data_IF_556863879242
#
_entry.id   IF_556863879242
#
_cell.length_a   1.000
_cell.length_b   1.000
_cell.length_c   1.000
_cell.angle_alpha   90.00
_cell.angle_beta   90.00
_cell.angle_gamma   90.00
#
_symmetry.space_group_name_H-M   'P 1'
#
loop_
_entity.id
_entity.type
_entity.pdbx_description
1 polymer ?
#
# COMPACT_ATOMS: atom_id res chain seq x y z
N UNK A 1 -7.76 -2.46 23.65
CA UNK A 1 -6.95 -1.36 23.89
C UNK A 1 -7.88 -0.06 24.03
N UNK A 2 -7.89 0.88 24.92
CA UNK A 2 -9.10 1.79 25.46
C UNK A 2 -8.92 2.96 24.04
N UNK A 3 -10.12 2.93 23.73
CA UNK A 3 -10.57 3.53 22.45
C UNK A 3 -10.20 5.39 22.43
N UNK A 4 -9.65 5.80 23.76
CA UNK A 4 -9.05 6.52 24.16
C UNK A 4 -7.51 6.83 23.36
N UNK A 5 -7.16 6.21 23.61
CA UNK A 5 -5.48 5.86 23.19
C UNK A 5 -5.66 5.53 21.77
N UNK A 6 -6.42 5.13 21.11
CA UNK A 6 -6.27 4.73 19.69
C UNK A 6 -7.56 6.03 19.25
N UNK A 7 -7.98 6.69 19.43
CA UNK A 7 -8.47 8.01 18.81
C UNK A 7 -7.48 9.40 19.02
N UNK A 8 -6.29 9.27 19.74
CA UNK A 8 -5.64 10.38 19.94
C UNK A 8 -4.27 10.00 19.05
N UNK A 9 -4.16 8.63 18.34
CA UNK A 9 -2.67 8.52 17.55
C UNK A 9 -3.76 8.45 15.93
N UNK A 10 -4.74 7.93 15.92
CA UNK A 10 -5.33 8.28 14.44
C UNK A 10 -5.98 9.75 14.44
N UNK A 11 -6.44 10.26 15.03
CA UNK A 11 -7.42 11.69 14.96
C UNK A 11 -6.24 12.45 14.33
N UNK A 12 -5.03 12.87 15.15
CA UNK A 12 -3.96 13.90 14.22
C UNK A 12 -3.67 13.18 13.14
N UNK A 13 -3.76 12.38 12.61
CA UNK A 13 -2.80 11.43 11.43
C UNK A 13 -4.15 11.75 10.40
N UNK A 14 -5.11 11.84 10.61
CA UNK A 14 -5.97 11.98 9.53
C UNK A 14 -6.46 13.79 9.50
N UNK A 15 -6.51 13.99 10.00
CA UNK A 15 -6.52 15.92 10.31
C UNK A 15 -5.27 16.05 9.43
N UNK A 16 -4.22 15.65 9.38
CA UNK A 16 -2.74 16.32 8.26
C UNK A 16 -3.46 15.70 6.94
N UNK A 17 -4.14 14.81 6.69
CA UNK A 17 -4.30 14.60 5.57
C UNK A 17 -5.59 14.90 4.88
N UNK A 18 -6.90 15.24 5.74
CA UNK A 18 -8.51 15.23 4.97
C UNK A 18 -8.96 16.82 5.66
N UNK A 19 -7.74 17.32 6.37
CA UNK A 19 -8.47 18.73 7.25
C UNK A 19 -8.15 19.72 6.56
N UNK A 20 -7.68 20.80 6.94
CA UNK A 20 -7.74 22.18 6.97
C UNK A 20 -6.44 22.31 6.07
N UNK A 21 -5.02 21.72 6.18
CA UNK A 21 -3.59 21.61 5.56
C UNK A 21 -3.71 21.28 4.14
N UNK A 22 -4.94 20.99 3.46
CA UNK A 22 -5.05 20.85 2.25
C UNK A 22 -4.02 20.11 1.57
N UNK A 23 -3.16 19.06 1.73
CA UNK A 23 -1.86 18.71 0.97
C UNK A 23 -2.23 18.44 -0.29
N UNK A 24 -3.44 17.90 -0.94
CA UNK A 24 -3.44 17.78 -1.97
C UNK A 24 -3.58 19.12 -3.30
N UNK A 25 -3.94 20.19 -2.57
CA UNK A 25 -3.84 21.31 -3.34
C UNK A 25 -2.58 22.19 -3.22
N UNK A 26 -2.01 21.96 -2.49
CA UNK A 26 -0.46 22.77 -2.52
C UNK A 26 0.14 22.00 -3.61
N UNK A 27 0.00 20.89 -3.30
CA UNK A 27 0.92 20.03 -4.16
C UNK A 27 0.28 20.11 -5.79
N UNK A 28 -1.06 19.57 -6.25
CA UNK A 28 -0.94 20.48 -7.19
C UNK A 28 -0.79 21.54 -7.74
N UNK A 29 -1.01 22.33 -6.80
CA UNK A 29 -0.54 23.99 -7.43
C UNK A 29 0.75 24.52 -7.48
N UNK A 30 1.37 24.34 -6.55
CA UNK A 30 2.68 24.67 -6.56
C UNK A 30 3.89 23.78 -6.31
N UNK A 31 4.09 23.01 -6.39
CA UNK A 31 4.32 21.34 -6.67
C UNK A 31 4.98 20.94 -4.86
N UNK A 32 4.48 22.00 -3.90
CA UNK A 32 5.32 21.72 -2.71
C UNK A 32 4.23 20.77 -1.86
N UNK A 33 4.80 20.61 -0.47
CA UNK A 33 4.08 20.10 0.37
C UNK A 33 3.61 21.46 1.22
N UNK A 34 2.72 21.70 2.16
CA UNK A 34 2.58 22.74 3.57
C UNK A 34 3.58 23.09 3.98
N UNK A 35 3.81 24.16 4.95
CA UNK A 35 5.08 24.05 5.67
C UNK A 35 4.97 23.16 6.78
N UNK A 36 5.64 22.57 7.22
CA UNK A 36 6.36 21.17 8.31
C UNK A 36 5.47 19.99 7.93
N UNK A 37 4.31 19.97 7.01
CA UNK A 37 3.59 19.06 6.85
C UNK A 37 4.22 17.59 6.93
N UNK A 38 5.26 17.67 5.93
CA UNK A 38 6.23 15.90 6.14
C UNK A 38 6.51 15.74 8.26
N UNK A 39 7.30 16.59 8.46
CA UNK A 39 7.35 16.41 9.56
C UNK A 39 6.78 15.90 10.63
N UNK A 40 5.26 16.91 10.84
CA UNK A 40 4.23 16.65 11.03
C UNK A 40 3.77 14.72 11.08
N UNK A 41 3.39 14.55 9.89
CA UNK A 41 3.43 13.42 9.13
C UNK A 41 4.13 12.05 9.88
N UNK A 42 5.13 12.64 9.87
CA UNK A 42 6.72 11.55 10.68
C UNK A 42 6.17 11.56 11.62
N UNK A 43 6.28 12.61 12.17
CA UNK A 43 6.00 12.51 14.17
C UNK A 43 4.98 12.08 14.67
N UNK A 44 3.43 11.89 13.87
CA UNK A 44 2.55 11.26 13.95
C UNK A 44 2.87 9.80 14.00
N UNK A 45 3.36 9.44 12.55
CA UNK A 45 3.45 8.20 12.41
C UNK A 45 4.42 7.31 12.90
N UNK A 46 5.26 7.88 13.44
CA UNK A 46 6.03 7.19 14.47
C UNK A 46 5.61 7.40 16.02
N UNK A 47 4.30 8.14 16.37
CA UNK A 47 3.85 8.02 17.46
C UNK A 47 2.75 6.89 17.51
N UNK A 48 2.11 6.38 16.45
CA UNK A 48 2.03 5.33 15.95
C UNK A 48 2.16 4.07 15.86
N UNK A 49 3.90 3.75 15.01
CA UNK A 49 4.31 2.71 15.03
C UNK A 49 4.42 2.07 16.38
N UNK A 50 4.29 2.82 17.37
CA UNK A 50 4.29 1.92 19.08
C UNK A 50 3.03 1.10 19.03
N UNK A 51 2.27 1.29 18.77
CA UNK A 51 0.86 1.03 18.84
C UNK A 51 -0.05 -0.11 17.55
N UNK A 52 0.51 0.44 16.42
CA UNK A 52 -0.56 -0.13 15.64
C UNK A 52 0.44 -1.59 14.87
N UNK A 53 1.10 -2.09 15.22
CA UNK A 53 1.52 -2.74 14.82
C UNK A 53 1.34 -4.50 15.78
N UNK A 54 0.92 -3.75 17.19
CA UNK A 54 0.45 -4.60 18.02
C UNK A 54 -1.42 -4.51 18.27
N UNK A 55 -1.73 -3.98 16.80
CA UNK A 55 -3.10 -4.10 17.23
C UNK A 55 -3.63 -4.26 15.55
N UNK A 56 -4.18 -5.44 16.06
CA UNK A 56 -4.80 -6.40 14.60
C UNK A 56 -6.17 -6.07 14.42
N UNK A 57 -6.91 -4.90 14.45
CA UNK A 57 -7.71 -4.73 13.76
C UNK A 57 -7.78 -2.95 14.08
N UNK A 58 -7.68 -2.60 12.53
CA UNK A 58 -7.53 -1.00 12.17
C UNK A 58 -8.91 -0.37 11.52
N UNK A 59 -9.11 0.88 11.91
CA UNK A 59 -10.30 1.66 11.14
C UNK A 59 -10.39 1.77 9.56
N UNK A 60 -10.89 1.83 8.59
CA UNK A 60 -10.60 2.01 7.63
C UNK A 60 -10.51 3.11 7.09
N UNK A 61 -10.75 3.84 7.83
CA UNK A 61 -10.35 5.56 7.61
C UNK A 61 -8.99 5.51 7.82
N UNK A 62 -8.37 5.26 8.99
CA UNK A 62 -6.67 5.31 9.81
C UNK A 62 -6.12 4.65 8.49
N UNK A 63 -7.01 3.34 8.20
CA UNK A 63 -6.02 3.09 6.97
C UNK A 63 -6.05 3.51 5.71
N UNK A 64 -7.30 3.89 5.06
CA UNK A 64 -7.04 4.86 3.79
C UNK A 64 -6.86 6.19 3.59
N UNK A 65 -6.47 6.66 5.25
CA UNK A 65 -5.34 7.93 5.53
C UNK A 65 -4.24 7.55 5.05
N UNK A 66 -3.78 6.47 5.41
CA UNK A 66 -2.37 5.90 5.54
C UNK A 66 -1.71 5.74 3.94
N UNK A 67 -3.09 4.88 3.35
CA UNK A 67 -2.51 4.38 2.00
C UNK A 67 -2.46 5.62 1.06
N UNK A 68 -3.23 6.37 0.98
CA UNK A 68 -3.61 7.72 0.79
C UNK A 68 -2.38 8.36 0.64
N UNK A 69 -1.90 8.98 1.82
CA UNK A 69 -0.63 9.61 1.92
C UNK A 69 0.47 8.86 1.09
N UNK A 70 0.51 8.09 0.95
CA UNK A 70 1.25 6.80 0.70
C UNK A 70 1.59 6.57 -1.18
N UNK A 71 0.84 6.38 -1.35
CA UNK A 71 0.30 5.62 -2.72
C UNK A 71 -0.24 7.41 -3.92
N UNK A 72 -0.80 7.97 -2.67
CA UNK A 72 -1.44 9.09 -3.95
C UNK A 72 -1.24 10.58 -3.61
N UNK A 73 -0.43 11.15 -2.54
CA UNK A 73 0.56 12.13 -2.76
C UNK A 73 1.07 12.47 -3.77
N UNK A 74 2.46 11.67 -3.98
CA UNK A 74 3.34 11.28 -4.83
C UNK A 74 3.07 11.17 -6.69
N UNK A 75 1.58 10.52 -6.60
CA UNK A 75 0.70 10.81 -7.39
C UNK A 75 0.58 12.13 -8.09
N UNK A 76 -0.35 13.07 -7.03
CA UNK A 76 -0.32 14.63 -7.11
C UNK A 76 0.76 15.35 -7.95
N UNK A 77 1.62 15.24 -7.47
CA UNK A 77 2.98 16.12 -7.06
C UNK A 77 3.50 15.37 -8.75
N UNK A 78 3.63 13.90 -9.12
CA UNK A 78 4.00 13.71 -10.46
C UNK A 78 2.67 14.68 -11.95
N UNK A 79 1.59 14.76 -11.12
CA UNK A 79 0.29 15.39 -12.18
C UNK A 79 0.64 16.70 -12.51
N UNK A 80 1.32 17.13 -11.10
CA UNK A 80 2.22 18.71 -11.12
C UNK A 80 3.14 18.79 -11.86
N UNK A 81 4.32 18.03 -11.62
CA UNK A 81 5.56 18.07 -12.80
C UNK A 81 5.36 17.73 -13.87
N UNK A 82 4.41 16.92 -14.14
CA UNK A 82 4.39 16.83 -15.63
C UNK A 82 3.42 18.21 -16.40
N UNK A 83 2.71 18.68 -15.78
CA UNK A 83 1.87 20.23 -15.92
C UNK A 83 2.44 21.10 -16.34
N UNK A 84 3.48 21.14 -14.89
CA UNK A 84 4.68 22.86 -14.73
C UNK A 84 5.96 22.85 -15.63
N UNK A 85 6.37 21.18 -15.91
CA UNK A 85 7.70 21.00 -16.41
C UNK A 85 9.14 21.24 -15.68
N UNK A 86 8.43 21.26 -14.01
CA UNK A 86 9.29 21.80 -13.08
C UNK A 86 9.66 20.39 -12.39
N UNK A 87 11.09 20.54 -11.76
CA UNK A 87 11.12 19.44 -11.08
C UNK A 87 11.18 20.14 -9.61
N UNK A 88 11.01 19.29 -8.45
CA UNK A 88 10.82 19.99 -7.11
C UNK A 88 11.28 18.67 -6.12
N UNK A 89 12.87 18.42 -6.24
CA UNK A 89 13.49 17.74 -5.86
C UNK A 89 13.26 17.54 -4.28
N UNK A 90 13.14 18.23 -3.47
CA UNK A 90 12.88 18.17 -1.91
C UNK A 90 11.58 17.89 -1.72
N UNK A 91 10.73 17.97 -2.34
CA UNK A 91 9.30 17.50 -2.37
C UNK A 91 9.43 15.99 -2.80
N UNK A 92 9.94 15.77 -4.31
CA UNK A 92 10.25 14.51 -4.37
C UNK A 92 10.77 13.36 -2.88
N UNK A 93 11.74 14.00 -2.85
CA UNK A 93 12.62 13.90 -1.71
C UNK A 93 11.61 13.02 -0.36
N UNK A 94 10.26 14.01 0.04
CA UNK A 94 9.65 14.15 1.50
C UNK A 94 8.47 13.29 1.13
N UNK A 95 8.09 13.10 -0.31
CA UNK A 95 6.93 12.01 -0.80
C UNK A 95 7.74 10.47 -0.21
N UNK A 96 8.74 10.34 -1.23
CA UNK A 96 9.63 9.19 -1.10
C UNK A 96 9.63 8.47 0.47
N UNK A 97 10.06 10.08 1.43
CA UNK A 97 10.43 8.92 2.73
C UNK A 97 8.68 9.13 3.50
N UNK A 98 7.90 9.50 3.44
CA UNK A 98 6.49 9.66 3.71
C UNK A 98 5.88 8.29 3.31
N UNK A 99 6.38 7.80 1.71
CA UNK A 99 6.08 6.39 1.60
C UNK A 99 6.83 5.45 2.02
N UNK A 100 7.94 5.59 2.35
CA UNK A 100 8.82 4.37 3.13
C UNK A 100 8.76 4.17 4.16
N UNK A 101 8.20 4.85 4.94
CA UNK A 101 7.85 5.18 6.50
C UNK A 101 6.29 4.32 6.72
N UNK A 102 5.48 4.85 5.85
CA UNK A 102 4.56 4.26 5.93
C UNK A 102 4.01 2.79 5.45
N UNK A 103 4.91 2.66 4.20
CA UNK A 103 4.87 0.78 4.07
C UNK A 103 5.34 0.39 4.41
N UNK A 104 6.62 0.41 6.06
CA UNK A 104 7.46 -0.41 6.80
C UNK A 104 6.39 -0.02 7.80
N UNK A 105 5.59 0.59 7.83
CA UNK A 105 4.77 0.12 9.07
C UNK A 105 3.82 -0.50 8.56
N UNK A 106 3.07 -1.11 7.62
CA UNK A 106 2.11 -1.76 6.69
C UNK A 106 3.10 -3.23 7.07
N UNK A 107 4.25 -3.27 6.20
CA UNK A 107 4.94 -4.61 6.46
C UNK A 107 5.08 -5.19 8.01
N UNK A 108 5.43 -4.33 9.48
CA UNK A 108 5.53 -4.43 10.50
C UNK A 108 4.21 -5.41 10.64
N UNK A 109 2.86 -4.16 10.13
CA UNK A 109 1.53 -4.56 11.06
C UNK A 109 1.16 -6.26 10.15
N UNK A 110 1.58 -6.65 9.44
CA UNK A 110 1.07 -7.63 8.57
C UNK A 110 2.33 -9.09 9.25
N UNK A 111 3.48 -8.83 9.77
CA UNK A 111 4.21 -9.30 9.85
C UNK A 111 4.23 -9.84 11.46
N UNK A 112 3.42 -8.62 12.42
CA UNK A 112 3.13 -9.07 13.69
C UNK A 112 1.29 -9.58 13.95
N UNK A 113 0.53 -9.36 12.69
CA UNK A 113 -0.53 -10.51 12.81
C UNK A 113 -0.72 -11.88 12.51
N UNK A 114 -1.78 -12.31 13.10
CA UNK A 114 -2.14 -13.66 13.13
C UNK A 114 -2.07 -14.15 11.54
N UNK A 115 -2.14 -13.82 10.48
CA UNK A 115 -2.20 -14.51 9.48
C UNK A 115 -0.49 -14.95 9.13
N UNK A 116 0.42 -14.11 9.80
CA UNK A 116 1.79 -14.63 9.76
C UNK A 116 2.44 -15.38 10.92
N UNK A 117 1.65 -15.24 12.38
CA UNK A 117 2.28 -15.70 13.08
C UNK A 117 1.44 -17.26 14.23
N UNK A 118 0.32 -17.31 13.31
CA UNK A 118 -0.78 -18.05 13.65
C UNK A 118 -1.51 -18.58 12.74
N UNK A 119 -1.29 -18.86 11.20
CA UNK A 119 -1.80 -19.26 10.32
C UNK A 119 -3.11 -20.22 10.24
N UNK A 120 -2.28 -20.97 11.65
CA UNK A 120 -3.90 -22.42 11.59
C UNK A 120 -4.66 -21.72 12.18
N UNK A 121 -4.97 -20.68 13.03
CA UNK A 121 -6.26 -20.00 13.38
C UNK A 121 -7.15 -19.28 12.61
N UNK A 122 -6.63 -19.20 11.48
CA UNK A 122 -6.95 -18.68 10.23
C UNK A 122 -8.84 -19.54 9.90
N UNK A 123 -9.46 -18.36 9.55
CA UNK A 123 -10.93 -19.43 8.94
C UNK A 123 -10.34 -19.41 7.57
N UNK A 124 -11.37 -20.55 7.05
CA UNK A 124 -11.11 -21.11 5.85
C UNK A 124 -11.09 -20.09 4.66
N UNK A 125 -12.15 -18.76 4.75
CA UNK A 125 -12.09 -17.61 4.16
C UNK A 125 -11.16 -16.57 3.76
N UNK A 126 -10.61 -16.37 5.37
CA UNK A 126 -9.41 -15.66 5.67
C UNK A 126 -8.14 -16.39 4.49
N UNK A 127 -8.13 -17.76 4.94
CA UNK A 127 -6.97 -18.63 4.80
C UNK A 127 -7.07 -18.15 2.99
N UNK A 128 -8.08 -18.65 2.25
CA UNK A 128 -8.08 -18.34 1.06
C UNK A 128 -7.48 -17.36 0.52
N UNK A 129 -8.12 -15.94 1.25
CA UNK A 129 -7.78 -14.47 0.75
C UNK A 129 -6.55 -14.53 0.83
N UNK A 130 -5.72 -15.27 2.09
CA UNK A 130 -4.46 -14.71 1.99
C UNK A 130 -3.63 -15.68 1.17
N UNK A 131 -4.33 -17.08 0.62
CA UNK A 131 -3.12 -17.51 -0.27
C UNK A 131 -3.55 -16.54 -1.82
N UNK A 132 -4.39 -16.01 -2.27
CA UNK A 132 -4.49 -15.22 -3.65
C UNK A 132 -3.67 -13.95 -3.41
N UNK A 133 -3.55 -13.29 -1.69
CA UNK A 133 -3.09 -12.25 -2.11
C UNK A 133 -1.37 -12.32 -2.00
N UNK A 134 -1.12 -13.00 -0.66
CA UNK A 134 0.20 -12.97 0.22
C UNK A 134 1.29 -14.49 -0.15
N UNK A 135 0.37 -15.04 -0.48
CA UNK A 135 0.85 -16.92 -0.20
C UNK A 135 0.70 -17.20 -1.80
N UNK A 136 1.29 -18.41 -2.03
CA UNK A 136 1.40 -19.26 -3.54
C UNK A 136 0.29 -18.80 -4.68
N UNK A 137 -0.93 -18.76 -4.57
CA UNK A 137 -2.15 -18.83 -5.36
C UNK A 137 -1.79 -17.26 -6.06
N UNK A 138 -0.94 -16.32 -5.58
CA UNK A 138 -0.65 -14.67 -6.14
C UNK A 138 0.43 -14.92 -7.38
N UNK A 139 -0.46 -14.11 -8.27
CA UNK A 139 -0.19 -13.92 -10.12
C UNK A 139 1.65 -13.33 -9.77
N UNK A 140 2.17 -12.59 -8.61
CA UNK A 140 2.92 -12.21 -8.63
C UNK A 140 4.70 -12.93 -8.74
N UNK A 141 4.13 -14.66 -8.92
CA UNK A 141 5.16 -15.38 -8.61
C UNK A 141 5.14 -16.78 -9.86
N UNK A 142 4.00 -15.98 -10.66
CA UNK A 142 4.06 -17.04 -12.27
C UNK A 142 3.46 -16.29 -13.52
N UNK A 143 4.13 -16.00 -14.32
CA UNK A 143 3.76 -15.58 -15.81
C UNK A 143 2.35 -16.22 -16.04
N UNK A 144 0.98 -15.48 -15.60
CA UNK A 144 -0.36 -16.17 -16.15
C UNK A 144 -0.54 -15.89 -17.39
N UNK A 145 -0.84 -16.26 -18.31
CA UNK A 145 -1.81 -16.51 -19.34
C UNK A 145 -3.52 -15.59 -18.89
N UNK A 146 -3.56 -14.67 -20.08
CA UNK A 146 -4.63 -13.86 -19.43
C UNK A 146 -5.72 -14.50 -18.53
N UNK A 147 -6.04 -16.07 -19.85
CA UNK A 147 -7.44 -16.71 -18.55
C UNK A 147 -7.17 -16.92 -17.34
N UNK A 148 -6.27 -17.22 -17.35
CA UNK A 148 -5.97 -17.34 -15.58
C UNK A 148 -4.91 -16.11 -14.69
N UNK A 149 -5.08 -15.37 -15.23
CA UNK A 149 -4.86 -13.99 -14.72
C UNK A 149 -6.94 -13.70 -14.31
N UNK A 150 -7.27 -13.93 -15.46
CA UNK A 150 -8.85 -13.86 -15.07
C UNK A 150 -9.84 -14.54 -14.26
N UNK A 151 -9.27 -15.82 -14.22
CA UNK A 151 -9.68 -16.65 -13.16
C UNK A 151 -9.14 -16.32 -11.58
N UNK A 152 -8.08 -16.06 -11.23
CA UNK A 152 -7.06 -15.23 -10.36
C UNK A 152 -8.04 -14.35 -9.81
N UNK A 153 -8.56 -13.11 -10.95
CA UNK A 153 -8.73 -12.02 -10.24
C UNK A 153 -10.91 -12.43 -10.01
N UNK A 154 -11.18 -13.21 -10.75
CA UNK A 154 -13.24 -13.58 -10.44
C UNK A 154 -12.52 -14.25 -8.91
N UNK A 155 -11.92 -15.10 -8.53
CA UNK A 155 -11.59 -15.90 -7.57
C UNK A 155 -11.23 -14.45 -6.32
N UNK A 156 -10.16 -13.59 -6.39
CA UNK A 156 -10.15 -13.07 -5.32
C UNK A 156 -11.32 -11.91 -5.39
N UNK A 157 -11.69 -11.67 -5.98
CA UNK A 157 -13.10 -10.75 -6.03
C UNK A 157 -14.79 -11.71 -4.59
N UNK A 158 -14.35 -12.55 -5.28
CA UNK A 158 -15.17 -13.05 -4.35
C UNK A 158 -14.89 -13.67 -2.81
N UNK A 159 -13.53 -13.92 -2.61
CA UNK A 159 -13.11 -14.12 -1.54
C UNK A 159 -12.77 -12.74 -0.80
N UNK A 160 -12.87 -11.36 -1.71
CA UNK A 160 -12.73 -10.22 -0.85
C UNK A 160 -14.35 -9.55 0.04
N UNK A 161 -14.92 -10.37 -1.31
CA UNK A 161 -16.78 -9.84 -0.40
C UNK A 161 -16.78 -11.32 0.44
N UNK A 162 -16.04 -12.04 0.54
CA UNK A 162 -17.00 -13.28 1.67
C UNK A 162 -16.14 -12.79 3.22
N UNK A 163 -14.53 -12.11 3.11
CA UNK A 163 -14.12 -11.79 3.97
C UNK A 163 -14.95 -10.52 4.74
N UNK A 164 -15.28 -9.63 3.89
CA UNK A 164 -16.00 -8.31 3.84
C UNK A 164 -17.51 -8.75 4.69
N UNK A 165 -18.06 -10.13 4.21
CA UNK A 165 -19.19 -10.09 4.74
C UNK A 165 -19.16 -10.51 6.02
N UNK A 166 -17.67 -11.21 6.38
CA UNK A 166 -17.51 -11.24 7.93
C UNK A 166 -17.51 -10.78 8.93
N UNK A 167 -17.35 -9.32 8.52
CA UNK A 167 -17.03 -8.08 8.89
C UNK A 167 -18.17 -7.46 9.95
N UNK A 168 -18.57 -7.89 11.60
CA UNK A 168 -19.48 -7.34 12.00
C UNK A 168 -19.79 -5.83 11.95
N UNK A 169 -18.39 -5.05 12.11
CA UNK A 169 -18.41 -3.80 11.58
C UNK A 169 -17.74 -3.14 10.73
N UNK A 170 -18.25 -2.57 9.70
CA UNK A 170 -18.09 -1.92 8.94
C UNK A 170 -17.31 -0.97 8.88
N UNK A 171 -16.72 -0.59 9.45
CA UNK A 171 -15.05 0.85 9.52
C UNK A 171 -14.47 0.19 10.23
N UNK A 172 -14.31 -1.06 11.08
CA UNK A 172 -12.68 -1.61 11.61
C UNK A 172 -12.73 -3.09 10.88
N UNK A 173 -11.55 -3.34 10.67
CA UNK A 173 -10.86 -4.55 10.04
C UNK A 173 -9.92 -4.95 10.28
N UNK A 174 -9.50 -6.31 10.01
CA UNK A 174 -8.12 -6.82 10.67
C UNK A 174 -7.13 -6.41 9.49
N UNK A 175 -6.10 -5.40 9.79
CA UNK A 175 -5.10 -4.89 9.53
C UNK A 175 -4.56 -5.73 8.58
N UNK A 176 -4.30 -6.57 8.61
CA UNK A 176 -3.44 -7.14 7.62
C UNK A 176 -4.51 -8.11 6.34
N UNK A 177 -5.32 -7.95 6.17
CA UNK A 177 -6.70 -8.05 5.33
C UNK A 177 -6.24 -6.64 4.23
N UNK A 178 -6.49 -5.18 5.26
CA UNK A 178 -6.35 -4.03 4.62
C UNK A 178 -4.66 -4.00 4.00
N UNK A 179 -3.96 -4.20 4.31
CA UNK A 179 -2.39 -4.59 3.84
C UNK A 179 -2.59 -5.57 2.91
N UNK A 180 -3.21 -6.75 2.94
CA UNK A 180 -3.27 -7.59 1.43
C UNK A 180 -4.04 -6.67 0.50
N UNK A 181 -5.09 -5.89 0.71
CA UNK A 181 -6.04 -5.19 -0.42
C UNK A 181 -4.96 -4.04 -1.23
N UNK A 182 -4.22 -3.54 -0.18
CA UNK A 182 -3.18 -2.21 -0.51
C UNK A 182 -2.08 -3.03 -1.27
N UNK A 183 -1.80 -4.21 -0.93
CA UNK A 183 -0.68 -4.88 -1.81
C UNK A 183 -1.18 -5.16 -3.15
N UNK A 184 -2.66 -5.83 -3.17
CA UNK A 184 -3.43 -6.11 -4.20
C UNK A 184 -3.39 -4.59 -5.28
N UNK A 185 -3.90 -3.70 -4.88
CA UNK A 185 -3.90 -2.57 -5.53
C UNK A 185 -2.44 -1.86 -6.85
N UNK A 186 -1.81 -1.82 -5.91
CA UNK A 186 -0.56 -1.39 -6.58
C UNK A 186 0.48 -2.43 -7.05
N UNK A 187 0.61 -3.52 -6.36
CA UNK A 187 1.95 -4.30 -6.61
C UNK A 187 1.81 -5.37 -7.78
N UNK A 188 0.49 -5.64 -7.85
CA UNK A 188 0.13 -6.46 -9.06
C UNK A 188 0.12 -5.72 -10.05
N UNK A 189 -0.52 -5.52 -10.12
CA UNK A 189 -0.03 -4.06 -11.54
C UNK A 189 0.99 -3.92 -12.06
N UNK A 190 2.01 -3.32 -10.69
CA UNK A 190 3.66 -3.41 -10.98
C UNK A 190 3.89 -4.57 -11.66
N UNK A 191 3.81 -6.00 -11.33
CA UNK A 191 4.38 -6.92 -11.78
C UNK A 191 3.90 -7.34 -13.41
N UNK A 192 2.41 -6.72 -13.54
CA UNK A 192 1.64 -7.26 -15.05
C UNK A 192 2.24 -6.03 -15.76
N UNK A 193 2.67 -4.88 -15.26
CA UNK A 193 3.81 -4.07 -16.20
C UNK A 193 4.96 -4.66 -17.10
N UNK A 194 5.35 -5.70 -16.30
CA UNK A 194 6.57 -6.96 -17.09
C UNK A 194 7.52 -5.84 -16.81
N UNK A 195 8.30 -5.25 -15.99
CA UNK A 195 9.16 -4.71 -15.66
C UNK A 195 10.23 -4.97 -14.73
N UNK A 196 11.50 -5.28 -15.47
CA UNK A 196 12.77 -5.45 -15.12
C UNK A 196 13.50 -4.38 -14.49
N UNK A 197 13.38 -4.00 -13.77
CA UNK A 197 14.30 -2.85 -12.94
C UNK A 197 15.66 -2.79 -13.81
N UNK A 198 16.20 -1.37 -14.47
CA UNK A 198 17.55 -1.16 -15.05
C UNK A 198 17.76 -1.52 -13.43
N UNK A 199 18.94 -2.16 -12.92
CA UNK A 199 19.78 -1.76 -12.01
C UNK A 199 19.60 -0.31 -11.03
N UNK A 200 18.39 -0.48 -10.38
CA UNK A 200 18.46 1.46 -9.67
C UNK A 200 19.97 0.71 -8.30
N UNK A 201 20.30 1.94 -8.36
CA UNK A 201 21.67 1.25 -7.50
C UNK A 201 21.21 1.30 -5.72
N UNK A 202 21.48 0.33 -5.40
CA UNK A 202 20.96 -0.31 -4.24
C UNK A 202 21.55 0.70 -2.93
N UNK A 203 20.85 1.99 -2.48
CA UNK A 203 21.16 2.51 -1.37
C UNK A 203 20.40 1.39 -0.25
N UNK A 204 21.15 0.67 0.24
CA UNK A 204 21.13 0.16 1.42
C UNK A 204 20.28 0.81 2.35
N UNK A 205 18.76 0.31 3.19
CA UNK A 205 18.36 0.75 3.89
C UNK A 205 18.11 -0.47 5.10
N UNK A 206 18.69 -0.55 5.71
CA UNK A 206 18.66 -1.79 7.11
C UNK A 206 17.18 -1.76 7.69
N UNK A 207 16.39 -1.07 7.47
CA UNK A 207 14.75 -1.16 8.11
C UNK A 207 14.37 -2.24 6.87
N UNK A 208 14.87 -1.74 5.65
CA UNK A 208 13.91 -2.19 4.42
C UNK A 208 14.48 -3.98 4.61
N UNK A 209 16.07 -3.91 4.59
CA UNK A 209 16.49 -5.13 4.45
C UNK A 209 16.13 -6.06 6.27
N UNK A 210 15.52 -5.74 6.86
CA UNK A 210 15.02 -6.46 8.25
C UNK A 210 13.59 -6.75 8.06
N UNK A 211 12.88 -6.07 7.16
CA UNK A 211 11.84 -6.61 7.02
C UNK A 211 11.79 -7.15 5.94
N UNK A 212 12.18 -7.33 4.72
CA UNK A 212 12.63 -8.35 3.74
C UNK A 212 12.40 -9.33 4.21
N UNK A 213 13.72 -9.56 5.23
CA UNK A 213 14.60 -10.95 5.36
C UNK A 213 13.44 -11.47 6.38
N UNK A 214 12.21 -10.52 7.13
CA UNK A 214 11.01 -11.14 7.95
C UNK A 214 10.09 -11.73 6.78
N UNK A 215 9.88 -11.19 6.23
CA UNK A 215 8.85 -11.51 5.30
C UNK A 215 9.12 -12.77 4.90
N UNK A 216 9.85 -13.15 4.41
CA UNK A 216 10.89 -14.36 3.84
C UNK A 216 10.68 -15.77 4.45
N UNK A 217 10.29 -15.15 5.84
CA UNK A 217 10.32 -16.36 6.93
C UNK A 217 8.71 -16.60 7.52
N UNK A 218 7.79 -16.11 6.95
CA UNK A 218 6.96 -15.49 7.51
C UNK A 218 5.53 -16.13 6.78
N UNK A 219 5.84 -17.25 6.07
CA UNK A 219 4.98 -18.00 5.39
C UNK A 219 4.40 -17.00 4.24
N UNK A 220 5.12 -15.98 3.33
CA UNK A 220 4.60 -15.17 2.35
C UNK A 220 5.40 -15.48 1.24
N UNK A 221 4.78 -15.70 -0.06
CA UNK A 221 5.36 -16.05 -0.95
C UNK A 221 6.51 -15.86 -1.40
N UNK A 222 7.87 -15.91 -2.42
CA UNK A 222 9.25 -15.56 -2.01
C UNK A 222 8.78 -14.07 -3.73
N UNK A 223 7.85 -14.31 -4.36
CA UNK A 223 7.68 -13.93 -5.51
C UNK A 223 6.82 -12.10 -4.58
N UNK A 224 5.67 -12.26 -3.94
CA UNK A 224 5.42 -11.43 -3.20
C UNK A 224 6.72 -10.43 -2.44
N UNK A 225 7.05 -11.06 -2.01
CA UNK A 225 8.40 -10.06 -1.37
C UNK A 225 9.29 -9.87 -1.89
N UNK A 226 9.90 -10.43 -3.46
CA UNK A 226 10.25 -10.01 -4.44
C UNK A 226 9.65 -8.27 -4.95
N UNK A 227 8.26 -8.31 -5.00
CA UNK A 227 7.82 -6.84 -5.27
C UNK A 227 7.18 -5.95 -4.18
N UNK A 228 7.54 -6.64 -3.48
CA UNK A 228 7.68 -5.53 -1.89
C UNK A 228 9.55 -5.17 -1.79
N UNK A 229 9.93 -5.66 -2.45
CA UNK A 229 11.58 -5.18 -2.30
C UNK A 229 11.51 -4.26 -3.25
N UNK A 230 11.15 -4.24 -4.80
CA UNK A 230 10.87 -3.76 -5.67
C UNK A 230 10.47 -2.28 -5.20
N UNK A 231 9.28 -2.15 -5.07
CA UNK A 231 8.27 -1.22 -4.55
C UNK A 231 9.40 -0.18 -3.72
N UNK A 232 9.94 -0.82 -2.53
CA UNK A 232 10.61 0.07 -1.63
C UNK A 232 11.80 0.49 -2.26
N UNK A 233 12.25 0.02 -3.03
CA UNK A 233 13.57 0.54 -4.14
C UNK A 233 13.12 1.55 -4.69
N UNK A 234 11.75 1.29 -5.10
CA UNK A 234 11.73 2.92 -6.11
C UNK A 234 10.50 3.90 -6.30
N UNK A 235 10.69 3.90 -4.71
CA UNK A 235 9.29 5.34 -4.06
C UNK A 235 10.04 6.70 -4.85
N UNK A 236 11.19 6.67 -4.82
CA UNK A 236 11.65 8.03 -5.62
C UNK A 236 11.72 8.76 -6.80
N UNK A 237 11.23 7.30 -7.41
CA UNK A 237 10.65 6.98 -8.98
C UNK A 237 9.52 7.79 -9.53
N UNK A 238 9.53 8.54 -10.60
CA UNK A 238 8.18 9.24 -11.40
C UNK A 238 7.50 8.17 -11.31
N UNK A 239 6.48 8.74 -11.06
CA UNK A 239 5.05 7.40 -11.27
C UNK A 239 4.23 7.82 -12.75
N UNK A 240 3.72 6.80 -13.06
CA UNK A 240 2.79 6.96 -14.49
C UNK A 240 1.28 7.74 -13.47
N UNK A 241 0.44 7.77 -14.71
CA UNK A 241 -0.49 8.19 -14.37
C UNK A 241 -1.86 6.86 -13.47
N UNK A 242 -0.96 5.95 -13.41
CA UNK A 242 -1.30 5.03 -12.47
C UNK A 242 -1.07 5.00 -11.53
N UNK A 243 0.15 5.85 -10.54
CA UNK A 243 0.90 5.65 -9.77
C UNK A 243 1.51 4.73 -9.52
N UNK A 244 2.16 3.98 -10.63
CA UNK A 244 3.16 3.29 -10.64
C UNK A 244 4.58 3.70 -11.13
N UNK A 245 5.51 3.28 -10.73
CA UNK A 245 7.13 3.66 -10.54
C UNK A 245 7.57 2.99 -12.45
N UNK A 246 7.91 4.59 -12.77
CA UNK A 246 8.07 4.37 -14.47
C UNK A 246 9.69 3.70 -14.67
N UNK A 247 9.55 2.29 -14.96
CA UNK A 247 10.64 1.50 -15.32
C UNK A 247 10.40 1.03 -16.91
N UNK A 248 12.08 1.75 -17.71
CA UNK A 248 11.90 0.99 -19.04
C UNK A 248 11.26 1.95 -20.05
N UNK A 249 11.33 1.46 -21.19
CA UNK A 249 10.64 1.47 -22.72
C UNK A 249 9.23 1.57 -22.78
N UNK A 250 8.10 2.28 -22.60
CA UNK A 250 7.04 2.22 -22.58
C UNK A 250 6.63 1.52 -23.69
N UNK A 251 6.56 0.27 -24.03
CA UNK A 251 6.48 -1.33 -24.57
C UNK A 251 5.83 -2.33 -23.79
N UNK A 252 4.49 -2.55 -24.24
CA UNK A 252 3.58 -3.57 -23.41
C UNK A 252 2.74 -3.80 -22.43
N UNK A 253 2.15 -2.05 -22.54
CA UNK A 253 1.24 -1.65 -21.37
C UNK A 253 -0.53 -2.25 -22.24
N UNK A 254 -0.26 -2.56 -23.32
CA UNK A 254 -1.90 -2.80 -24.27
C UNK A 254 -2.49 -4.29 -23.99
N UNK A 255 -2.07 -4.94 -23.67
CA UNK A 255 -2.58 -6.32 -23.21
C UNK A 255 -3.40 -6.54 -21.94
N UNK A 256 -3.30 -5.81 -21.05
CA UNK A 256 -3.73 -6.53 -19.99
C UNK A 256 -4.94 -5.70 -19.73
N UNK A 257 -6.35 -5.72 -19.74
CA UNK A 257 -7.65 -5.21 -19.81
C UNK A 257 -7.86 -5.30 -17.97
N UNK A 258 -7.06 -5.81 -17.17
CA UNK A 258 -7.46 -6.44 -15.85
C UNK A 258 -6.62 -5.78 -14.85
N UNK A 259 -6.95 -4.35 -13.82
CA UNK A 259 -6.44 -3.73 -13.28
C UNK A 259 -7.03 -4.39 -12.11
N UNK A 260 -6.53 -5.06 -11.11
CA UNK A 260 -7.50 -5.31 -9.78
C UNK A 260 -7.75 -3.93 -8.93
N UNK A 261 -7.04 -2.66 -9.17
CA UNK A 261 -7.07 -2.06 -8.42
C UNK A 261 -8.43 -0.96 -8.00
N UNK A 262 -9.07 -0.84 -9.44
CA UNK A 262 -10.29 0.26 -9.26
C UNK A 262 -11.28 -0.97 -8.25
N UNK A 263 -11.39 -1.92 -7.97
CA UNK A 263 -11.92 -2.49 -7.28
C UNK A 263 -11.92 -2.70 -6.24
N UNK A 264 -10.03 -2.83 -5.97
CA UNK A 264 -9.89 -2.39 -4.14
C UNK A 264 -9.96 -1.02 -3.68
N UNK A 265 -9.66 -0.05 -4.70
CA UNK A 265 -10.09 1.50 -4.16
C UNK A 265 -11.52 1.48 -3.90
N UNK A 266 -12.47 1.01 -4.60
CA UNK A 266 -13.75 1.24 -4.33
C UNK A 266 -14.32 0.35 -2.82
N UNK A 267 -13.69 -0.74 -2.56
CA UNK A 267 -13.32 -1.61 -1.39
C UNK A 267 -13.01 -0.52 -0.40
N UNK A 268 -11.53 0.37 -0.37
CA UNK A 268 -11.57 1.09 0.78
C UNK A 268 -11.90 2.59 1.19
N UNK A 269 -12.98 2.94 0.26
CA UNK A 269 -13.73 3.81 -0.33
C UNK A 269 -15.26 3.80 0.45
N UNK A 270 -15.48 2.50 0.35
CA UNK A 270 -17.16 2.29 0.66
C UNK A 270 -17.01 1.96 2.35
N UNK A 271 -16.06 2.36 3.06
CA UNK A 271 -15.60 1.86 4.64
C UNK A 271 -15.85 3.58 5.08
N UNK A 272 -16.16 4.34 4.75
CA UNK A 272 -16.64 5.77 4.95
C UNK A 272 -17.69 6.05 4.41
N UNK A 273 -18.63 5.53 5.41
CA UNK A 273 -20.12 5.71 5.45
C UNK A 273 -20.47 7.58 4.59
N UNK A 274 -21.27 7.12 3.78
CA UNK A 274 -21.82 8.35 3.22
C UNK A 274 -23.14 7.75 3.60
#
# INVERSE_FOLDING_TARGET
MNTQQWDSVTQPVEELVWGAREPVETLISTGQLPDHWKNDYLAQLKAAEQILPGNHDWSLRLFWTLHFAACYLPLRWDVWNAVSGQENRETQQALGEISLTTELLFWQTLLESDACVAPDSLTESRRTFFELTLGPACPAGTPLKSRQLQQWYHAFKISLHTVAAEQSDRSIWPAWILVAVHFVSFYIDLHLQRTQPKSTGNQQNPAVDQILARLSRSGIAPAVVSLIDLWLKTRETPRDHSGLPLFGTARERKELSLSPRTFCELFLQKGDGS
#
